data_IF_571933234164
#
_entry.id   IF_571933234164
#
_cell.length_a   1.000
_cell.length_b   1.000
_cell.length_c   1.000
_cell.angle_alpha   90.00
_cell.angle_beta   90.00
_cell.angle_gamma   90.00
#
_symmetry.space_group_name_H-M   'P 1'
#
loop_
_entity.id
_entity.type
_entity.pdbx_description
1 polymer ?
#
# COMPACT_ATOMS: atom_id res chain seq x y z
N UNK A 1 -27.35 5.45 28.58
CA UNK A 1 -27.34 5.42 26.78
C UNK A 1 -26.22 4.55 26.27
N UNK A 2 -26.00 3.77 26.14
CA UNK A 2 -24.67 2.85 26.43
C UNK A 2 -23.99 3.44 24.42
N UNK A 3 -23.63 4.26 24.32
CA UNK A 3 -23.05 4.50 22.69
C UNK A 3 -22.27 3.55 21.79
N UNK A 4 -21.27 2.77 22.87
CA UNK A 4 -20.35 2.24 22.54
C UNK A 4 -20.90 0.50 22.71
N UNK A 5 -21.17 -0.41 21.45
CA UNK A 5 -21.16 -1.58 21.52
C UNK A 5 -20.13 -2.15 21.60
N UNK A 6 -20.04 -3.39 22.38
CA UNK A 6 -18.87 -4.07 22.65
C UNK A 6 -18.25 -4.33 21.24
N UNK A 7 -17.23 -4.49 20.86
CA UNK A 7 -16.21 -4.59 19.82
C UNK A 7 -15.68 -6.02 19.96
N UNK A 8 -16.36 -6.86 19.53
CA UNK A 8 -16.00 -8.13 19.46
C UNK A 8 -15.70 -8.19 18.19
N UNK A 9 -14.30 -8.62 18.29
CA UNK A 9 -13.51 -9.35 17.51
C UNK A 9 -14.70 -10.08 16.00
N UNK A 10 -14.41 -9.89 14.94
CA UNK A 10 -15.04 -10.22 14.01
C UNK A 10 -14.74 -12.12 13.70
N UNK A 11 -15.55 -12.97 13.88
CA UNK A 11 -14.94 -14.40 13.48
C UNK A 11 -13.92 -14.61 12.55
N UNK A 12 -12.81 -14.96 12.79
CA UNK A 12 -11.84 -15.22 12.41
C UNK A 12 -11.72 -16.07 11.19
N UNK A 13 -11.66 -15.84 9.69
CA UNK A 13 -11.88 -16.55 8.87
C UNK A 13 -10.57 -17.02 8.68
N UNK A 14 -10.42 -18.10 7.80
CA UNK A 14 -9.19 -18.74 7.33
C UNK A 14 -8.66 -17.75 6.03
N UNK A 15 -8.00 -17.40 5.91
CA UNK A 15 -7.06 -16.82 4.81
C UNK A 15 -7.79 -17.46 3.24
N UNK A 16 -8.38 -17.40 2.49
CA UNK A 16 -8.55 -17.74 1.09
C UNK A 16 -8.06 -17.67 0.22
N UNK A 17 -7.54 -18.03 -0.85
CA UNK A 17 -7.17 -17.75 -2.29
C UNK A 17 -7.50 -18.64 -3.67
N UNK A 18 -8.77 -18.10 -4.28
CA UNK A 18 -8.97 -18.45 -5.28
C UNK A 18 -10.42 -19.71 -4.95
N UNK A 19 -10.86 -19.79 -3.60
CA UNK A 19 -11.83 -20.77 -3.04
C UNK A 19 -10.99 -21.68 -2.04
N UNK A 20 -9.67 -21.59 -1.84
CA UNK A 20 -8.92 -22.30 -1.12
C UNK A 20 -8.69 -22.14 -0.03
N UNK A 21 -8.56 -22.61 1.36
CA UNK A 21 -8.02 -22.04 2.05
C UNK A 21 -6.04 -22.19 2.22
N UNK A 22 -5.71 -21.04 2.42
CA UNK A 22 -4.08 -21.01 3.09
C UNK A 22 -4.01 -21.07 4.52
N UNK A 23 -3.57 -22.77 4.80
CA UNK A 23 -3.52 -23.06 5.58
C UNK A 23 -1.73 -23.72 5.93
N UNK A 24 -0.99 -23.36 5.04
CA UNK A 24 0.64 -23.28 5.24
C UNK A 24 1.19 -21.59 4.76
N UNK A 25 2.57 -21.86 5.49
CA UNK A 25 3.53 -20.69 5.03
C UNK A 25 3.85 -20.67 3.75
N UNK A 26 3.56 -22.07 2.83
CA UNK A 26 4.85 -21.38 1.58
C UNK A 26 3.18 -20.85 0.68
N UNK A 27 2.25 -21.46 1.14
CA UNK A 27 0.67 -21.46 0.18
C UNK A 27 0.18 -19.51 0.94
N UNK A 28 0.58 -19.28 2.11
CA UNK A 28 0.42 -17.61 2.25
C UNK A 28 1.00 -17.04 1.44
N UNK A 29 2.50 -17.43 1.53
CA UNK A 29 4.19 -16.62 1.15
C UNK A 29 3.43 -16.25 -0.78
N UNK A 30 2.82 -17.67 -1.27
CA UNK A 30 2.75 -17.72 -2.99
C UNK A 30 1.85 -16.48 -2.88
N UNK A 31 0.85 -16.83 -2.28
CA UNK A 31 -0.77 -15.78 -2.46
C UNK A 31 -0.80 -14.06 -2.32
N UNK A 32 0.64 -14.33 -1.03
CA UNK A 32 1.16 -12.75 -0.64
C UNK A 32 1.37 -11.67 -2.12
N UNK A 33 2.79 -12.53 -2.28
CA UNK A 33 3.55 -12.62 -3.58
C UNK A 33 2.65 -12.63 -5.08
N UNK A 34 1.87 -13.45 -5.22
CA UNK A 34 1.06 -13.16 -6.44
C UNK A 34 0.07 -12.40 -6.02
N UNK A 35 -0.35 -10.95 -5.39
CA UNK A 35 -1.02 -10.41 -5.13
C UNK A 35 -0.23 -9.23 -5.24
N UNK A 36 0.88 -8.54 -4.81
CA UNK A 36 1.43 -7.49 -4.58
C UNK A 36 2.66 -7.66 -6.75
N UNK A 37 2.89 -9.15 -7.04
CA UNK A 37 4.26 -8.86 -7.75
C UNK A 37 3.55 -9.70 -8.82
N UNK A 38 1.87 -9.89 -9.14
CA UNK A 38 0.92 -10.39 -10.52
C UNK A 38 1.55 -9.72 -11.32
N UNK A 39 2.47 -8.83 -11.99
CA UNK A 39 2.90 -9.01 -13.25
C UNK A 39 4.80 -9.00 -13.40
N UNK A 40 5.03 -9.87 -11.80
CA UNK A 40 6.75 -9.78 -12.12
C UNK A 40 6.91 -10.49 -13.32
N UNK A 41 6.36 -11.33 -14.33
CA UNK A 41 7.01 -12.50 -14.94
C UNK A 41 6.41 -11.88 -16.16
N UNK A 42 5.44 -10.94 -16.35
CA UNK A 42 4.55 -10.51 -17.62
C UNK A 42 5.44 -9.29 -18.60
N UNK A 43 5.89 -9.70 -19.60
CA UNK A 43 6.38 -9.15 -20.74
C UNK A 43 5.45 -8.07 -21.01
N UNK A 44 6.25 -6.34 -20.45
CA UNK A 44 5.57 -5.56 -20.49
C UNK A 44 5.83 -5.05 -21.77
N UNK A 45 4.67 -4.93 -22.89
CA UNK A 45 5.35 -4.12 -24.55
C UNK A 45 5.22 -2.44 -24.32
N UNK A 46 6.14 -1.79 -24.20
CA UNK A 46 6.36 -0.42 -24.59
C UNK A 46 5.82 -0.01 -25.25
N UNK A 47 5.94 -0.52 -26.41
CA UNK A 47 4.76 0.07 -27.63
C UNK A 47 3.86 1.44 -27.59
N UNK A 48 3.29 0.88 -26.33
CA UNK A 48 2.16 1.91 -26.32
C UNK A 48 2.44 3.26 -25.60
N UNK A 49 3.86 3.55 -25.69
CA UNK A 49 4.94 4.84 -24.96
C UNK A 49 5.58 5.43 -26.45
N UNK A 50 4.84 4.48 -27.84
CA UNK A 50 5.35 5.43 -29.07
C UNK A 50 4.75 6.39 -29.33
N UNK A 51 3.60 7.11 -29.06
CA UNK A 51 2.08 6.99 -29.40
C UNK A 51 2.42 8.60 -28.84
N UNK A 52 2.96 8.71 -27.64
CA UNK A 52 3.43 9.53 -26.43
C UNK A 52 4.34 10.57 -27.29
N UNK A 53 3.44 12.06 -27.37
CA UNK A 53 4.86 12.65 -27.71
C UNK A 53 5.91 13.32 -26.73
N UNK A 54 7.35 13.39 -27.22
CA UNK A 54 8.25 13.38 -26.45
C UNK A 54 8.38 14.96 -25.64
N UNK A 55 8.17 15.26 -24.59
CA UNK A 55 8.04 15.74 -23.46
C UNK A 55 9.25 16.26 -23.59
N UNK A 56 9.88 17.39 -23.49
CA UNK A 56 11.38 17.89 -23.21
C UNK A 56 10.78 17.81 -22.04
N UNK A 57 12.68 17.39 -21.60
CA UNK A 57 13.34 17.14 -19.85
C UNK A 57 12.99 18.84 -19.52
N UNK A 58 12.63 18.76 -18.22
CA UNK A 58 12.38 19.74 -17.71
C UNK A 58 13.35 19.84 -16.39
N UNK A 59 14.26 20.50 -16.32
CA UNK A 59 14.84 21.47 -14.49
C UNK A 59 13.69 20.64 -13.79
N UNK A 60 14.02 20.33 -12.29
CA UNK A 60 13.29 20.30 -11.37
C UNK A 60 13.59 21.85 -10.97
N UNK A 61 12.17 22.54 -10.56
CA UNK A 61 12.06 23.75 -9.88
C UNK A 61 12.94 23.65 -8.64
N UNK A 62 13.73 24.45 -8.20
CA UNK A 62 14.47 24.41 -6.79
C UNK A 62 14.10 24.52 -5.65
N UNK A 63 13.35 23.92 -5.07
CA UNK A 63 12.81 23.75 -3.54
C UNK A 63 13.63 24.50 -2.68
N UNK A 64 13.46 25.10 -2.11
CA UNK A 64 14.19 25.58 -0.67
C UNK A 64 13.81 24.98 0.39
N UNK A 65 15.04 24.48 1.56
CA UNK A 65 15.09 23.56 2.97
C UNK A 65 13.44 23.69 3.37
N UNK A 66 13.14 25.18 4.01
CA UNK A 66 11.88 25.26 4.40
C UNK A 66 10.61 24.96 3.96
N UNK A 67 10.61 24.83 2.84
CA UNK A 67 9.55 24.24 1.81
C UNK A 67 9.16 22.31 1.62
N UNK A 68 10.38 21.95 2.12
CA UNK A 68 10.70 20.91 2.20
C UNK A 68 10.26 20.54 3.72
N UNK A 69 10.55 21.32 4.81
CA UNK A 69 10.00 21.08 6.38
C UNK A 69 8.57 21.86 6.07
N UNK A 70 8.29 22.19 5.45
CA UNK A 70 6.47 22.67 5.74
C UNK A 70 5.90 21.54 4.74
N UNK A 71 6.10 20.91 3.75
CA UNK A 71 5.83 19.63 3.21
C UNK A 71 5.55 18.29 4.55
N UNK A 72 6.68 18.48 4.76
CA UNK A 72 7.19 17.12 5.58
C UNK A 72 6.34 17.69 7.19
N UNK A 73 5.86 18.21 7.23
CA UNK A 73 5.01 19.09 8.49
C UNK A 73 4.00 17.67 8.72
N UNK A 74 3.26 18.16 7.69
CA UNK A 74 1.64 17.80 6.98
C UNK A 74 1.86 15.60 7.32
N UNK A 75 2.80 15.63 6.60
CA UNK A 75 3.39 13.77 6.58
C UNK A 75 4.33 13.51 7.96
N UNK A 76 4.31 14.27 8.84
CA UNK A 76 5.15 13.56 10.50
C UNK A 76 4.37 12.27 11.32
N UNK A 77 4.46 12.11 11.68
CA UNK A 77 3.83 10.52 12.29
C UNK A 77 2.88 11.10 13.48
N UNK A 78 2.49 12.28 13.18
CA UNK A 78 1.24 13.02 14.45
C UNK A 78 -0.26 11.98 14.12
N UNK A 79 -0.59 10.97 13.48
CA UNK A 79 -1.64 9.73 13.66
C UNK A 79 -1.31 9.54 14.58
N UNK A 80 -2.47 9.64 15.19
CA UNK A 80 -3.23 9.32 16.58
C UNK A 80 -2.92 7.60 16.60
N UNK A 81 -1.76 7.63 17.69
CA UNK A 81 -1.67 5.90 18.05
C UNK A 81 -3.09 5.35 17.57
N UNK A 82 -2.67 4.52 16.48
CA UNK A 82 -3.72 3.08 16.49
C UNK A 82 -4.14 2.59 18.00
N UNK A 83 -5.32 2.22 18.08
CA UNK A 83 -6.06 1.59 19.11
C UNK A 83 -5.14 0.40 19.62
N UNK A 84 -3.77 -0.02 19.07
CA UNK A 84 -2.61 -1.17 18.94
C UNK A 84 -1.61 -0.77 19.82
N UNK A 85 -1.43 0.40 20.42
CA UNK A 85 -0.55 1.04 21.20
C UNK A 85 -1.08 1.21 22.46
N UNK A 86 -0.70 -0.02 22.85
CA UNK A 86 -0.76 -0.53 24.28
C UNK A 86 0.69 -0.18 25.29
N UNK A 87 0.36 1.29 25.92
CA UNK A 87 1.21 1.11 27.37
C UNK A 87 1.70 0.78 28.17
#
# INVERSE_FOLDING_TARGET
MVWAKDCKLPPTKAIEFKGKPCNTLELLWNVFDSTYNSAHNRKINPSILNCLDSIPTQSWMPFTLPKIHEALKGCTNSSAPGVDHIS
#
